data_IF_598222789195
#
_entry.id   IF_598222789195
#
_cell.length_a   1.000
_cell.length_b   1.000
_cell.length_c   1.000
_cell.angle_alpha   90.00
_cell.angle_beta   90.00
_cell.angle_gamma   90.00
#
_symmetry.space_group_name_H-M   'P 1'
#
loop_
_entity.id
_entity.type
_entity.pdbx_description
1 polymer ?
#
# COMPACT_ATOMS: atom_id res chain seq x y z
N UNK A 1 -12.26 24.03 26.93
CA UNK A 1 -12.65 23.81 25.86
C UNK A 1 -12.23 22.90 24.66
N UNK A 2 -13.11 22.23 24.39
CA UNK A 2 -12.40 21.00 23.16
C UNK A 2 -13.07 21.46 21.45
N UNK A 3 -12.26 20.88 20.92
CA UNK A 3 -12.85 20.91 18.93
C UNK A 3 -13.06 20.23 18.92
N UNK A 4 -14.49 20.21 18.48
CA UNK A 4 -15.24 19.15 17.67
C UNK A 4 -15.56 18.81 16.68
N UNK A 5 -14.78 17.72 15.31
CA UNK A 5 -14.79 17.48 14.42
C UNK A 5 -15.72 16.95 13.99
N UNK A 6 -16.72 17.48 12.71
CA UNK A 6 -17.26 16.65 11.83
C UNK A 6 -16.75 15.95 11.28
N UNK A 7 -17.23 14.37 10.88
CA UNK A 7 -16.48 13.22 10.65
C UNK A 7 -16.62 13.40 8.72
N UNK A 8 -17.97 13.71 8.87
CA UNK A 8 -18.33 13.72 7.23
C UNK A 8 -18.23 14.43 6.54
N UNK A 9 -17.75 16.01 7.17
CA UNK A 9 -17.38 17.13 5.94
C UNK A 9 -16.14 17.90 6.24
N UNK A 10 -15.85 17.90 7.43
CA UNK A 10 -14.39 18.18 8.67
C UNK A 10 -14.60 19.40 8.93
N UNK A 11 -16.07 19.71 9.36
CA UNK A 11 -16.23 21.08 9.97
C UNK A 11 -15.92 21.07 11.44
N UNK A 12 -15.26 22.13 11.51
CA UNK A 12 -14.90 22.14 13.24
C UNK A 12 -15.76 23.13 14.00
N UNK A 13 -16.01 23.09 15.14
CA UNK A 13 -16.62 23.73 16.31
C UNK A 13 -15.80 23.80 17.53
N UNK A 14 -15.10 24.85 18.09
CA UNK A 14 -14.82 25.06 19.52
C UNK A 14 -15.99 25.19 20.58
N UNK A 15 -15.91 24.29 21.75
CA UNK A 15 -16.68 24.64 22.72
C UNK A 15 -17.00 23.44 23.60
N UNK A 16 -17.42 23.55 24.81
CA UNK A 16 -17.84 22.80 25.72
C UNK A 16 -17.95 21.72 25.13
N UNK A 17 -19.25 21.58 24.78
CA UNK A 17 -19.95 20.40 23.69
C UNK A 17 -19.74 20.75 22.32
N UNK A 18 -20.14 19.53 21.43
CA UNK A 18 -20.28 19.93 19.95
C UNK A 18 -21.80 20.18 19.57
N UNK A 19 -21.97 20.74 18.33
CA UNK A 19 -23.58 21.65 18.05
C UNK A 19 -23.78 20.59 17.65
N UNK A 20 -25.96 20.53 17.85
CA UNK A 20 -26.77 19.63 17.57
C UNK A 20 -26.51 19.11 16.52
N UNK A 21 -25.92 19.40 15.51
CA UNK A 21 -25.70 18.86 13.88
C UNK A 21 -24.92 20.24 13.18
N UNK A 22 -23.83 19.80 12.48
CA UNK A 22 -22.92 19.83 11.54
C UNK A 22 -24.26 21.21 10.72
N UNK A 23 -23.90 22.66 10.83
CA UNK A 23 -24.36 23.49 9.95
C UNK A 23 -24.23 23.29 8.32
N UNK A 24 -22.74 22.37 7.98
CA UNK A 24 -22.85 22.43 6.41
C UNK A 24 -23.10 20.74 5.68
N UNK A 25 -23.40 20.06 6.75
CA UNK A 25 -23.74 18.66 5.99
C UNK A 25 -24.52 17.70 6.90
N UNK A 26 -25.22 18.80 8.38
CA UNK A 26 -26.38 18.06 8.82
C UNK A 26 -26.24 16.78 9.61
N UNK A 27 -25.01 16.70 9.85
CA UNK A 27 -24.66 15.16 10.49
C UNK A 27 -25.33 15.63 12.19
N UNK A 28 -25.72 14.74 13.20
CA UNK A 28 -26.14 15.22 14.10
C UNK A 28 -24.50 14.84 14.95
N UNK A 29 -24.76 16.04 16.37
CA UNK A 29 -23.72 16.39 16.92
C UNK A 29 -22.95 15.11 17.78
N UNK A 30 -24.15 13.90 17.75
CA UNK A 30 -23.53 12.96 18.61
C UNK A 30 -22.37 12.37 17.68
N UNK A 31 -22.27 12.60 16.32
CA UNK A 31 -21.23 11.69 15.87
C UNK A 31 -19.70 12.58 15.42
N UNK A 32 -19.65 14.07 16.19
CA UNK A 32 -18.38 14.50 16.27
C UNK A 32 -17.45 14.23 17.05
N UNK A 33 -16.31 13.94 16.57
CA UNK A 33 -15.22 13.82 17.53
C UNK A 33 -14.50 15.06 18.20
N UNK A 34 -14.37 14.71 19.56
CA UNK A 34 -13.73 15.64 20.45
C UNK A 34 -12.62 15.62 20.48
N UNK A 35 -11.38 16.78 20.35
CA UNK A 35 -10.44 16.56 20.23
C UNK A 35 -9.35 17.33 21.28
N UNK A 36 -8.70 17.16 22.18
CA UNK A 36 -8.21 18.14 23.19
C UNK A 36 -7.28 18.47 22.16
N UNK A 37 -7.62 19.95 22.68
CA UNK A 37 -6.32 21.33 22.05
C UNK A 37 -5.22 21.24 22.93
N UNK A 38 -4.55 20.58 22.86
CA UNK A 38 -3.06 21.02 23.82
C UNK A 38 -2.44 22.01 22.78
N UNK A 39 -2.36 22.62 23.44
CA UNK A 39 -1.56 24.37 23.30
C UNK A 39 -0.23 23.92 22.67
N UNK A 40 0.42 23.65 21.30
CA UNK A 40 1.23 23.40 20.69
C UNK A 40 1.34 22.67 19.53
N UNK A 41 0.20 21.67 19.62
CA UNK A 41 0.48 20.60 18.68
C UNK A 41 -0.67 20.84 17.65
N UNK A 42 -0.49 20.66 16.05
CA UNK A 42 -1.28 20.73 15.07
C UNK A 42 -2.21 20.29 14.94
N UNK A 43 -3.57 20.65 15.04
CA UNK A 43 -4.28 20.01 14.91
C UNK A 43 -5.23 20.12 13.12
N UNK A 44 -4.85 18.88 12.52
CA UNK A 44 -5.10 18.99 11.16
C UNK A 44 -7.03 18.33 11.34
N UNK A 45 -7.25 19.29 10.12
CA UNK A 45 -8.99 18.97 10.09
C UNK A 45 -8.75 17.84 9.51
N UNK A 46 -8.32 17.13 8.42
CA UNK A 46 -8.56 15.61 8.16
C UNK A 46 -7.36 15.03 8.25
N UNK A 47 -7.37 13.71 8.50
CA UNK A 47 -6.40 13.25 8.59
C UNK A 47 -6.28 11.46 7.68
N UNK A 48 -5.42 11.14 7.08
CA UNK A 48 -5.30 9.91 6.35
C UNK A 48 -4.70 8.97 7.18
N UNK A 49 -5.29 7.62 7.69
CA UNK A 49 -4.42 6.82 8.39
C UNK A 49 -4.24 5.52 8.20
N UNK A 50 -3.25 4.91 8.52
CA UNK A 50 -3.40 3.36 7.84
C UNK A 50 -3.91 2.93 8.32
N UNK A 51 -4.90 2.07 8.17
CA UNK A 51 -5.97 1.34 8.19
C UNK A 51 -7.21 1.98 8.78
N UNK A 52 -7.38 3.22 8.01
CA UNK A 52 -8.52 3.93 7.88
C UNK A 52 -9.73 2.56 7.17
N UNK A 53 -9.71 1.89 6.41
CA UNK A 53 -10.73 0.84 5.37
C UNK A 53 -11.11 -0.17 6.47
N UNK A 54 -10.58 -0.13 7.50
CA UNK A 54 -10.75 -0.97 8.22
C UNK A 54 -12.33 -1.49 9.22
N UNK A 55 -13.39 -1.30 8.37
CA UNK A 55 -15.13 -0.97 8.68
C UNK A 55 -15.61 -2.57 9.20
N UNK A 56 -16.52 -2.74 9.35
CA UNK A 56 -17.77 -3.35 10.13
C UNK A 56 -18.47 -4.23 8.65
N UNK A 57 -18.63 -3.69 7.62
CA UNK A 57 -18.93 -3.90 6.30
C UNK A 57 -17.93 -4.87 5.75
N UNK A 58 -18.66 -6.26 5.55
CA UNK A 58 -17.85 -7.01 4.72
C UNK A 58 -17.63 -7.21 3.34
N UNK A 59 -18.45 -6.34 2.51
CA UNK A 59 -19.23 -6.11 1.18
C UNK A 59 -17.43 -4.97 1.25
N UNK A 60 -17.49 -3.84 1.82
CA UNK A 60 -16.30 -2.81 1.24
C UNK A 60 -15.39 -3.67 1.77
N UNK A 61 -15.06 -4.16 2.90
CA UNK A 61 -13.63 -4.68 3.54
C UNK A 61 -13.32 -5.70 2.49
N UNK A 62 -13.95 -6.77 1.83
CA UNK A 62 -14.06 -7.63 0.45
C UNK A 62 -13.55 -6.55 -0.75
N UNK A 63 -14.10 -5.96 -1.01
CA UNK A 63 -13.68 -5.01 -2.29
C UNK A 63 -12.38 -4.49 -2.46
N UNK A 64 -12.51 -4.05 -1.04
CA UNK A 64 -10.83 -3.09 -0.74
C UNK A 64 -9.54 -4.12 -1.09
N UNK A 65 -9.89 -5.73 -0.87
CA UNK A 65 -9.09 -6.52 -1.17
C UNK A 65 -8.62 -6.83 -2.21
N UNK A 66 -10.11 -7.11 -3.21
CA UNK A 66 -10.08 -7.56 -4.35
C UNK A 66 -9.90 -6.62 -5.13
N UNK A 67 -9.85 -5.28 -5.08
CA UNK A 67 -9.03 -4.39 -5.71
C UNK A 67 -7.74 -4.11 -5.31
N UNK A 68 -7.41 -3.88 -3.95
CA UNK A 68 -5.71 -4.13 -3.92
C UNK A 68 -5.04 -5.18 -4.97
N UNK A 69 -5.73 -6.46 -5.04
CA UNK A 69 -5.12 -7.59 -5.77
C UNK A 69 -4.93 -7.41 -7.20
N UNK A 70 -6.21 -6.65 -7.59
CA UNK A 70 -6.49 -6.84 -8.68
C UNK A 70 -5.26 -5.77 -9.26
N UNK A 71 -5.14 -4.13 -8.52
CA UNK A 71 -3.97 -3.46 -8.81
C UNK A 71 -2.85 -3.65 -8.90
N UNK A 72 -2.46 -4.70 -8.06
CA UNK A 72 -0.82 -5.71 -8.11
C UNK A 72 -0.67 -6.10 -9.31
N UNK A 73 -2.00 -6.73 -9.50
CA UNK A 73 -1.66 -7.84 -10.63
C UNK A 73 -1.53 -7.11 -12.24
N UNK A 74 -2.44 -5.70 -12.08
CA UNK A 74 -2.17 -4.72 -13.62
C UNK A 74 -1.07 -4.31 -13.34
N UNK A 75 -0.39 -3.76 -12.49
CA UNK A 75 1.07 -3.06 -12.41
C UNK A 75 1.97 -4.74 -13.62
N UNK A 76 2.13 -5.25 -12.77
CA UNK A 76 2.69 -6.47 -13.38
C UNK A 76 2.49 -6.67 -15.15
N UNK A 77 0.60 -7.03 -15.36
CA UNK A 77 0.66 -7.24 -17.08
C UNK A 77 0.78 -6.20 -17.92
N UNK A 78 0.33 -5.10 -17.23
CA UNK A 78 0.99 -4.08 -18.10
C UNK A 78 2.14 -3.46 -18.53
N UNK A 79 3.25 -3.72 -17.42
CA UNK A 79 4.56 -3.87 -18.31
C UNK A 79 4.92 -4.99 -18.89
N UNK A 80 4.39 -5.80 -18.88
CA UNK A 80 4.76 -7.05 -19.62
C UNK A 80 4.03 -6.74 -21.29
N UNK A 81 2.80 -6.13 -20.99
CA UNK A 81 2.35 -5.57 -22.44
C UNK A 81 3.06 -4.42 -22.96
N UNK A 82 3.57 -3.87 -22.04
CA UNK A 82 4.79 -3.09 -22.98
C UNK A 82 5.57 -3.45 -23.57
N UNK A 83 6.37 -4.16 -22.37
CA UNK A 83 7.51 -4.82 -23.49
C UNK A 83 6.95 -5.73 -24.89
N UNK A 84 5.88 -6.17 -25.11
CA UNK A 84 5.81 -6.58 -26.30
C UNK A 84 5.07 -5.83 -27.51
N UNK A 85 4.65 -4.53 -26.95
CA UNK A 85 4.53 -3.17 -27.77
C UNK A 85 5.79 -2.95 -28.36
N UNK A 86 6.79 -2.73 -27.50
CA UNK A 86 7.83 -2.62 -27.87
C UNK A 86 8.69 -3.79 -28.96
N UNK A 87 8.71 -4.63 -28.62
CA UNK A 87 9.00 -5.92 -29.79
C UNK A 87 8.41 -6.02 -30.93
N UNK A 88 6.82 -5.30 -30.74
CA UNK A 88 6.00 -5.20 -32.27
C UNK A 88 6.30 -4.29 -32.82
N UNK A 89 6.90 -2.51 -32.37
CA UNK A 89 7.26 -1.60 -32.72
C UNK A 89 6.52 -0.52 -32.54
N UNK A 90 5.76 -0.63 -31.48
CA UNK A 90 4.31 0.12 -31.51
C UNK A 90 5.36 1.14 -29.93
N UNK A 91 5.91 2.12 -30.13
CA UNK A 91 6.69 2.63 -28.99
C UNK A 91 5.57 3.94 -27.71
N UNK A 92 4.81 4.35 -28.76
CA UNK A 92 3.56 5.54 -28.20
C UNK A 92 2.89 4.25 -27.24
N UNK A 93 2.50 3.23 -27.70
CA UNK A 93 1.48 2.24 -26.70
C UNK A 93 2.23 1.44 -25.91
N UNK A 94 3.89 1.18 -26.06
CA UNK A 94 4.43 0.63 -24.88
C UNK A 94 4.71 1.59 -23.51
N UNK A 95 4.66 3.26 -24.25
CA UNK A 95 4.94 4.12 -23.11
C UNK A 95 3.35 4.19 -22.74
N UNK A 96 2.39 4.06 -23.21
CA UNK A 96 1.04 4.28 -22.66
C UNK A 96 0.89 3.44 -21.78
N UNK A 97 1.30 1.73 -22.03
CA UNK A 97 1.26 0.87 -20.68
C UNK A 97 1.92 1.09 -19.08
N UNK A 98 3.09 1.38 -19.96
CA UNK A 98 4.33 2.15 -18.70
C UNK A 98 3.13 3.08 -17.54
N UNK A 99 3.32 3.89 -17.92
CA UNK A 99 2.18 5.31 -17.50
C UNK A 99 1.44 4.50 -16.53
N UNK A 100 0.52 3.99 -17.45
CA UNK A 100 -0.89 3.42 -16.33
C UNK A 100 -0.51 2.18 -15.44
N UNK A 101 0.37 1.30 -15.88
CA UNK A 101 1.36 0.08 -14.81
C UNK A 101 1.64 1.52 -13.08
N UNK A 102 2.03 2.45 -13.75
CA UNK A 102 2.87 3.50 -12.58
C UNK A 102 1.30 4.16 -11.62
N UNK A 103 -0.09 4.13 -12.81
CA UNK A 103 -0.81 4.61 -12.12
C UNK A 103 -1.91 3.35 -10.77
N UNK A 104 -1.67 2.19 -11.59
CA UNK A 104 -1.90 1.38 -10.82
C UNK A 104 -1.55 1.15 -9.43
N UNK A 105 0.15 1.13 -9.77
CA UNK A 105 0.64 1.17 -7.93
C UNK A 105 0.46 1.60 -7.16
N UNK A 106 -0.14 3.17 -7.59
CA UNK A 106 -0.58 4.73 -6.74
C UNK A 106 -1.78 4.15 -6.31
N UNK A 107 -2.89 3.29 -7.15
CA UNK A 107 -3.94 3.01 -6.51
C UNK A 107 -3.85 1.70 -5.54
N UNK A 108 -2.85 0.35 -6.15
CA UNK A 108 -2.37 -0.62 -4.92
C UNK A 108 -2.09 0.45 -3.82
N UNK A 109 -0.98 1.38 -3.61
CA UNK A 109 -0.87 1.76 -2.59
C UNK A 109 -1.76 2.30 -1.69
N UNK A 110 -2.84 3.00 -1.68
CA UNK A 110 -4.04 3.64 -1.25
C UNK A 110 -4.60 2.33 -1.07
N UNK A 111 -5.26 1.49 -1.81
CA UNK A 111 -5.83 -0.10 -1.13
C UNK A 111 -4.75 -0.17 0.14
N UNK A 112 -3.66 -0.32 -0.44
CA UNK A 112 -2.60 -1.17 0.90
C UNK A 112 -2.56 0.09 2.31
N UNK A 113 -2.64 1.22 2.55
CA UNK A 113 -2.81 2.39 2.83
C UNK A 113 -3.95 2.13 3.86
N UNK A 114 -5.38 1.66 2.74
CA UNK A 114 -6.81 1.79 3.69
C UNK A 114 -6.99 0.68 4.56
N UNK A 115 -6.43 -0.63 4.13
CA UNK A 115 -6.27 -2.07 4.55
C UNK A 115 -5.66 -2.30 5.53
N UNK A 116 -4.43 -1.36 5.96
CA UNK A 116 -3.21 -1.41 6.98
C UNK A 116 -3.19 -3.04 7.21
N UNK A 117 -2.54 -3.99 6.36
CA UNK A 117 -2.44 -5.15 6.23
C UNK A 117 -1.43 -5.53 6.01
N UNK A 118 -0.71 -5.48 4.80
CA UNK A 118 0.54 -5.08 4.46
C UNK A 118 1.59 -3.80 4.45
N UNK A 119 1.39 -2.98 4.77
CA UNK A 119 2.09 -1.76 5.41
C UNK A 119 1.10 -1.32 7.23
N UNK A 120 2.43 -0.80 7.58
CA UNK A 120 1.70 -0.24 9.18
C UNK A 120 2.24 1.15 9.52
N UNK A 121 2.14 2.05 10.02
CA UNK A 121 2.81 3.11 10.30
C UNK A 121 4.00 3.51 11.10
N UNK A 122 4.82 2.15 10.98
CA UNK A 122 6.30 2.32 11.61
C UNK A 122 7.30 1.41 10.39
N UNK A 123 8.25 2.92 10.06
CA UNK A 123 9.29 2.48 9.09
C UNK A 123 9.92 1.47 9.35
N UNK A 124 10.56 1.06 10.84
CA UNK A 124 11.15 0.07 11.16
C UNK A 124 10.47 -1.06 11.10
N UNK A 125 9.51 -1.13 11.99
CA UNK A 125 7.99 -2.82 11.63
C UNK A 125 8.10 -2.72 10.15
N UNK A 126 7.80 -1.82 9.04
CA UNK A 126 7.93 -2.62 7.68
C UNK A 126 8.96 -3.10 7.12
N UNK A 127 10.36 -2.18 7.68
CA UNK A 127 11.56 -3.11 6.91
C UNK A 127 11.71 -4.19 7.65
N UNK A 128 11.41 -4.80 9.03
CA UNK A 128 11.40 -5.84 9.27
C UNK A 128 10.77 -7.36 8.54
N UNK A 129 9.35 -6.46 8.74
CA UNK A 129 8.28 -7.57 7.94
C UNK A 129 8.71 -7.48 6.68
N UNK A 130 9.84 -7.08 5.84
CA UNK A 130 9.99 -6.74 4.67
C UNK A 130 11.62 -7.64 4.56
N UNK A 131 11.95 -7.66 5.24
CA UNK A 131 13.84 -8.35 5.47
C UNK A 131 13.01 -10.03 5.44
N UNK A 132 12.53 -10.08 6.37
CA UNK A 132 11.76 -11.33 6.54
C UNK A 132 11.25 -12.36 5.19
N UNK A 133 10.31 -11.20 4.37
CA UNK A 133 9.70 -11.55 3.61
C UNK A 133 10.59 -11.97 2.21
N UNK A 134 11.74 -11.17 1.74
CA UNK A 134 12.34 -11.14 0.75
C UNK A 134 13.15 -12.71 1.27
N UNK A 135 13.65 -12.48 2.68
CA UNK A 135 14.33 -14.19 2.67
C UNK A 135 13.45 -15.10 2.41
N UNK A 136 12.18 -15.23 2.78
CA UNK A 136 10.85 -16.32 2.42
C UNK A 136 10.98 -16.18 0.58
N UNK A 137 10.69 -15.16 -0.12
CA UNK A 137 10.60 -15.12 -1.27
C UNK A 137 12.00 -15.84 -2.21
N UNK A 138 13.21 -15.34 -1.97
CA UNK A 138 14.03 -15.63 -2.33
C UNK A 138 14.09 -17.13 -2.43
N UNK A 139 13.95 -18.09 -1.05
CA UNK A 139 14.18 -19.58 -0.64
C UNK A 139 13.23 -20.01 -1.66
N UNK A 140 12.09 -19.93 -1.85
CA UNK A 140 10.82 -20.17 -2.18
C UNK A 140 11.04 -20.03 -4.21
N UNK A 141 11.74 -18.77 -4.13
CA UNK A 141 11.76 -18.65 -5.67
C UNK A 141 12.97 -19.77 -6.63
N UNK A 142 14.06 -19.87 -5.87
CA UNK A 142 15.26 -21.11 -5.75
C UNK A 142 14.88 -22.54 -5.92
N UNK A 143 13.86 -22.96 -4.87
CA UNK A 143 13.30 -24.35 -4.79
C UNK A 143 12.87 -24.16 -6.57
N UNK A 144 11.41 -23.25 -7.11
CA UNK A 144 11.06 -23.36 -8.30
C UNK A 144 12.53 -23.29 -9.98
N UNK A 145 13.29 -22.53 -9.43
CA UNK A 145 14.29 -22.57 -10.70
C UNK A 145 15.11 -23.87 -9.97
N UNK A 146 15.64 -24.74 -9.24
CA UNK A 146 15.89 -25.65 -9.21
C UNK A 146 14.96 -27.02 -9.72
N UNK A 147 13.74 -26.90 -9.18
CA UNK A 147 12.83 -28.13 -10.15
C UNK A 147 12.78 -27.91 -11.55
N UNK A 148 12.87 -26.45 -12.17
CA UNK A 148 12.19 -25.96 -13.20
C UNK A 148 14.14 -26.46 -14.02
N UNK A 149 15.22 -26.70 -13.59
CA UNK A 149 16.42 -27.14 -14.32
C UNK A 149 16.07 -28.64 -14.26
N UNK A 150 15.85 -29.36 -12.67
CA UNK A 150 15.89 -30.52 -13.36
C UNK A 150 14.78 -31.17 -14.37
N UNK A 151 13.70 -30.27 -14.76
CA UNK A 151 12.86 -30.73 -15.70
C UNK A 151 13.14 -29.50 -17.51
N UNK A 152 14.31 -29.45 -17.34
CA UNK A 152 14.94 -28.78 -18.84
C UNK A 152 13.87 -27.94 -18.83
N UNK A 153 13.35 -27.14 -17.79
CA UNK A 153 12.86 -25.80 -18.65
C UNK A 153 13.81 -24.70 -18.20
N UNK A 154 14.72 -24.54 -19.16
CA UNK A 154 16.03 -23.52 -18.55
C UNK A 154 15.41 -22.28 -18.57
N UNK A 155 14.71 -21.85 -19.87
CA UNK A 155 14.24 -20.42 -19.77
C UNK A 155 13.22 -20.07 -18.72
N UNK A 156 12.88 -20.92 -17.94
CA UNK A 156 12.01 -21.04 -16.58
C UNK A 156 13.30 -20.72 -15.34
N UNK A 157 14.04 -21.59 -15.86
CA UNK A 157 15.19 -21.76 -14.46
C UNK A 157 15.84 -20.00 -14.59
N UNK A 158 16.51 -19.50 -15.56
CA UNK A 158 17.54 -18.87 -15.57
C UNK A 158 16.48 -17.24 -15.51
N UNK A 159 15.41 -17.19 -15.43
CA UNK A 159 14.54 -15.96 -15.08
C UNK A 159 14.31 -16.06 -13.33
N UNK A 160 13.51 -16.96 -13.40
CA UNK A 160 13.15 -17.40 -11.74
C UNK A 160 14.56 -17.44 -10.57
N UNK A 161 15.79 -17.87 -11.46
CA UNK A 161 17.14 -18.05 -10.05
C UNK A 161 17.63 -16.29 -9.95
N UNK A 162 18.02 -15.62 -11.67
CA UNK A 162 17.73 -14.06 -11.48
C UNK A 162 16.77 -13.39 -10.67
N UNK A 163 15.54 -13.60 -10.46
CA UNK A 163 14.49 -13.11 -9.28
C UNK A 163 15.02 -13.52 -7.83
N UNK A 164 15.11 -14.81 -7.80
CA UNK A 164 15.79 -15.45 -5.99
C UNK A 164 17.09 -14.32 -5.66
N UNK A 165 18.23 -13.85 -6.88
CA UNK A 165 18.91 -13.23 -6.62
C UNK A 165 18.65 -11.76 -6.36
N UNK A 166 17.37 -11.16 -6.91
CA UNK A 166 17.05 -10.05 -6.22
C UNK A 166 16.48 -9.71 -5.50
N UNK A 167 15.34 -10.89 -5.18
CA UNK A 167 15.35 -10.81 -3.58
C UNK A 167 16.40 -11.14 -2.29
N UNK A 168 17.65 -11.81 -2.28
CA UNK A 168 18.05 -11.77 -1.94
C UNK A 168 19.05 -10.58 -1.59
N UNK A 169 19.35 -9.70 -2.71
CA UNK A 169 19.64 -8.11 -2.80
C UNK A 169 18.78 -7.35 -1.77
N UNK A 170 17.84 -7.14 -2.04
CA UNK A 170 16.33 -6.79 -1.68
C UNK A 170 16.29 -6.69 0.35
N UNK A 171 16.22 -8.40 0.44
CA UNK A 171 16.55 -8.47 1.80
C UNK A 171 17.92 -8.06 2.34
N UNK A 172 18.56 -7.93 1.99
CA UNK A 172 20.15 -7.38 2.74
C UNK A 172 19.58 -6.00 2.53
N UNK A 173 19.71 -4.72 1.62
CA UNK A 173 19.17 -3.90 1.43
C UNK A 173 18.69 -3.39 2.79
N UNK A 174 17.56 -4.14 3.07
CA UNK A 174 16.59 -3.78 3.92
C UNK A 174 16.89 -3.94 5.35
N UNK A 175 17.83 -4.93 5.54
CA UNK A 175 18.35 -5.26 6.73
C UNK A 175 19.60 -4.15 7.30
N UNK A 176 20.55 -3.41 6.07
CA UNK A 176 21.00 -2.54 6.20
C UNK A 176 20.50 -1.37 6.24
N UNK A 177 19.54 -0.88 5.78
CA UNK A 177 18.71 0.34 6.59
C UNK A 177 18.45 -0.01 7.86
N UNK A 178 17.93 -1.16 8.02
CA UNK A 178 17.41 -1.24 9.85
C UNK A 178 18.51 -1.13 10.66
N UNK A 179 19.35 -1.79 10.23
CA UNK A 179 20.79 -1.51 10.94
C UNK A 179 21.25 0.05 11.27
N UNK A 180 20.91 0.75 10.13
CA UNK A 180 21.64 2.18 10.11
C UNK A 180 20.46 2.88 10.65
N UNK A 181 19.75 2.87 10.48
CA UNK A 181 18.59 3.65 11.20
C UNK A 181 18.13 3.92 12.24
N UNK A 182 17.90 2.18 13.02
CA UNK A 182 17.28 1.90 13.74
C UNK A 182 18.26 0.80 14.92
N UNK A 183 19.47 0.35 14.98
CA UNK A 183 19.94 -0.05 15.67
C UNK A 183 21.15 1.07 16.53
#
# INVERSE_FOLDING_TARGET
MKKWVCPACGYTHIGDAAPEKCPLCGVPGAKFLAQEIDAGKKIWACRHNIGDGKVEDVEVTQGLKDHFNGECCEVGMYLAMSRQAEREGYPEIAEAFKRYAFEEAEHAAKFAELLGEVVTNSTKKNLELRTDAEQGACAAKFEIAKRAKELGYDAIHDTVHEMAKDEARHGAGFEGLLKRYFN
#
